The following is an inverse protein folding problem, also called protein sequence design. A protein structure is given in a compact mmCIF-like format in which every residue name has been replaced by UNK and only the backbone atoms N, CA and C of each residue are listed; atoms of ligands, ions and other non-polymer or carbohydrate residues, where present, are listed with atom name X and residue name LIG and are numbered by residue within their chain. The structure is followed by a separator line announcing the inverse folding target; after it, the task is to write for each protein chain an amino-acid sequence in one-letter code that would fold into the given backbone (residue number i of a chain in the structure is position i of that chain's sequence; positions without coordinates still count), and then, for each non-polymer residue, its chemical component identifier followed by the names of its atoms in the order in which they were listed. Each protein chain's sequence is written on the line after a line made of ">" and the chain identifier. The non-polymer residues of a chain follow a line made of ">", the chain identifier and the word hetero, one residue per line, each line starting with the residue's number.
data_IF_176653142926
#
_entry.id   IF_176653142926
#
_cell.length_a   1.000
_cell.length_b   1.000
_cell.length_c   1.000
_cell.angle_alpha   90.00
_cell.angle_beta   90.00
_cell.angle_gamma   90.00
#
_symmetry.space_group_name_H-M   'P 1'
#
loop_
_entity.id
_entity.type
_entity.pdbx_description
1 polymer ?
#
# COMPACT_ATOMS: atom_id res chain seq x y z
N UNK A 1 -5.81 15.96 1.31
CA UNK A 1 -4.55 16.81 1.23
C UNK A 1 -3.63 16.26 1.85
N UNK A 2 -3.91 15.56 3.04
CA UNK A 2 -3.52 14.16 4.06
C UNK A 2 -2.32 13.65 3.78
N UNK A 3 -2.84 12.89 2.65
CA UNK A 3 -2.52 11.99 1.97
C UNK A 3 -1.71 11.40 0.94
N UNK A 4 -1.77 12.57 -0.01
CA UNK A 4 -1.14 13.08 -1.15
C UNK A 4 0.19 13.04 -0.47
N UNK A 5 0.40 14.07 -0.01
CA UNK A 5 2.17 14.14 0.47
C UNK A 5 2.94 12.93 1.20
N UNK A 6 2.17 11.92 1.98
CA UNK A 6 2.85 10.52 2.14
C UNK A 6 3.25 9.40 1.11
N UNK A 7 1.90 9.36 -0.04
CA UNK A 7 1.87 8.86 -1.16
C UNK A 7 3.11 9.86 -1.88
N UNK A 8 3.01 10.36 -2.03
CA UNK A 8 4.18 11.18 -3.45
C UNK A 8 5.59 11.01 -2.66
N UNK A 9 5.56 11.67 -1.82
CA UNK A 9 7.20 12.16 -1.53
C UNK A 9 7.71 10.80 -0.46
N UNK A 10 6.73 10.59 1.07
CA UNK A 10 7.85 9.87 1.46
C UNK A 10 7.75 8.46 1.34
N UNK A 11 6.87 7.95 0.23
CA UNK A 11 6.91 6.74 -0.35
C UNK A 11 7.85 6.67 -1.56
N UNK A 12 8.04 7.57 -1.84
CA UNK A 12 9.37 7.62 -3.07
C UNK A 12 10.79 7.34 -2.26
N UNK A 13 10.73 8.24 -1.32
CA UNK A 13 11.95 7.75 0.11
C UNK A 13 12.37 6.55 -0.19
N UNK A 14 10.96 5.91 0.56
CA UNK A 14 10.90 3.88 0.39
C UNK A 14 11.52 3.70 -1.11
N UNK A 15 11.01 3.88 -1.58
CA UNK A 15 11.52 3.00 -3.12
C UNK A 15 12.82 3.78 -3.77
N UNK A 16 13.12 4.55 -3.17
CA UNK A 16 14.57 5.05 -3.24
C UNK A 16 15.54 4.52 -2.32
N UNK A 17 15.12 3.34 -1.31
CA UNK A 17 15.95 2.45 -0.19
C UNK A 17 16.00 1.32 -1.34
N UNK A 18 14.87 0.66 -1.81
CA UNK A 18 14.72 -0.54 -2.31
C UNK A 18 15.52 -0.92 -3.74
N UNK A 19 15.67 0.61 -4.11
CA UNK A 19 16.78 0.65 -5.76
C UNK A 19 18.04 0.64 -4.89
N UNK A 20 18.66 1.32 -4.37
CA UNK A 20 19.88 0.96 -4.30
C UNK A 20 20.01 1.93 -2.47
N UNK A 21 20.39 1.29 -1.52
CA UNK A 21 20.55 1.62 -0.03
C UNK A 21 21.77 2.56 -0.11
N UNK A 22 23.03 2.08 -0.44
CA UNK A 22 23.92 3.25 -1.10
C UNK A 22 23.76 4.14 -1.73
N UNK A 23 23.23 4.18 -2.94
CA UNK A 23 23.08 5.29 -3.63
C UNK A 23 21.71 6.30 -2.83
N UNK A 24 20.94 6.07 -2.08
CA UNK A 24 19.69 6.69 -1.11
C UNK A 24 20.77 7.55 0.45
N UNK A 25 22.20 6.85 0.54
CA UNK A 25 23.01 7.09 1.57
C UNK A 25 23.74 8.17 0.78
N UNK A 26 24.25 8.49 -0.53
CA UNK A 26 25.20 9.12 -0.91
C UNK A 26 23.78 10.31 -1.01
N UNK A 27 22.99 10.61 -2.05
CA UNK A 27 21.96 11.09 -1.92
C UNK A 27 21.66 12.08 -0.65
N UNK A 28 21.14 11.50 0.34
CA UNK A 28 20.83 12.17 1.56
C UNK A 28 21.97 12.85 2.14
N UNK A 29 23.47 12.52 2.14
CA UNK A 29 24.83 13.22 2.61
C UNK A 29 25.17 14.07 1.46
N UNK A 30 24.86 14.03 0.55
CA UNK A 30 25.58 14.98 -0.74
C UNK A 30 24.52 16.08 -1.61
N UNK A 31 23.51 15.26 -1.36
CA UNK A 31 22.49 16.40 -2.67
C UNK A 31 20.69 15.55 -2.57
N UNK A 32 20.66 16.26 -1.33
CA UNK A 32 19.04 15.91 -0.75
C UNK A 32 17.87 16.38 -1.86
N UNK A 33 18.38 17.28 -2.60
CA UNK A 33 16.91 17.89 -3.62
C UNK A 33 16.95 16.72 -4.57
N UNK A 34 18.06 16.01 -5.09
CA UNK A 34 17.73 14.81 -5.97
C UNK A 34 16.85 13.44 -4.99
N UNK A 35 16.31 13.57 -3.94
CA UNK A 35 14.98 12.74 -3.14
C UNK A 35 14.15 13.20 -3.14
N UNK A 36 13.89 14.51 -3.62
CA UNK A 36 12.66 14.83 -4.23
C UNK A 36 11.87 13.89 -5.71
N UNK A 37 10.46 13.76 -4.99
CA UNK A 37 10.05 13.04 -6.07
C UNK A 37 10.26 14.10 -7.64
N UNK A 38 10.39 15.24 -7.54
CA UNK A 38 10.39 16.07 -8.84
C UNK A 38 12.07 15.73 -9.67
N UNK A 39 12.64 15.16 -9.28
CA UNK A 39 13.66 14.43 -9.44
C UNK A 39 14.17 12.88 -10.27
N UNK A 40 12.67 12.77 -10.38
CA UNK A 40 12.69 11.32 -11.14
C UNK A 40 12.74 11.52 -12.20
N UNK A 41 12.38 12.48 -13.08
CA UNK A 41 12.63 12.47 -14.50
C UNK A 41 10.93 12.06 -15.52
N UNK A 42 9.77 12.83 -14.60
CA UNK A 42 8.05 13.17 -14.61
C UNK A 42 8.03 12.09 -14.72
N UNK A 43 6.63 11.48 -15.14
CA UNK A 43 5.56 10.81 -15.66
C UNK A 43 6.38 9.19 -15.89
N UNK A 44 7.39 9.01 -16.82
CA UNK A 44 8.08 7.87 -17.51
C UNK A 44 8.98 7.43 -16.28
N UNK A 45 9.86 8.92 -15.77
CA UNK A 45 11.09 8.10 -14.72
C UNK A 45 10.26 7.62 -13.74
N UNK A 46 9.29 8.01 -12.68
CA UNK A 46 8.51 7.74 -12.32
C UNK A 46 8.03 6.29 -12.63
N UNK A 47 7.50 5.59 -13.68
CA UNK A 47 7.01 4.33 -14.64
C UNK A 47 8.12 3.55 -14.14
N UNK A 48 9.12 3.88 -14.76
CA UNK A 48 10.27 3.04 -14.98
C UNK A 48 10.98 2.92 -13.44
N UNK A 49 11.00 3.62 -12.56
CA UNK A 49 11.38 3.31 -11.60
C UNK A 49 10.61 2.03 -10.56
N UNK A 50 9.38 2.91 -10.65
CA UNK A 50 8.11 1.22 -10.51
C UNK A 50 8.05 -0.08 -10.69
N UNK A 51 8.80 0.00 -11.91
CA UNK A 51 8.77 -0.91 -13.13
C UNK A 51 9.99 -1.74 -12.40
N UNK A 52 11.38 -1.36 -12.55
CA UNK A 52 12.37 -1.56 -11.35
C UNK A 52 12.52 -2.44 -9.89
N UNK A 53 11.75 -1.54 -9.39
CA UNK A 53 11.36 -1.91 -8.55
C UNK A 53 10.66 -3.42 -8.07
N UNK A 54 9.63 -3.73 -8.96
CA UNK A 54 8.62 -4.80 -9.48
C UNK A 54 10.01 -6.01 -9.74
N UNK A 55 10.73 -5.55 -10.63
CA UNK A 55 12.20 -6.33 -11.17
C UNK A 55 12.68 -7.13 -9.48
N UNK A 56 13.36 -6.21 -8.63
CA UNK A 56 13.61 -6.03 -7.68
C UNK A 56 12.99 -7.10 -5.85
N UNK A 57 11.81 -7.04 -6.23
CA UNK A 57 10.76 -7.76 -5.42
C UNK A 57 10.48 -9.11 -6.08
N UNK A 58 10.59 -9.20 -7.46
CA UNK A 58 10.07 -10.06 -8.03
C UNK A 58 8.69 -10.68 -8.50
N UNK A 59 7.93 -9.54 -8.24
CA UNK A 59 6.58 -9.87 -8.55
C UNK A 59 6.19 -8.36 -8.35
N UNK A 60 5.26 -7.62 -8.97
CA UNK A 60 4.24 -6.83 -9.52
C UNK A 60 2.61 -6.84 -8.56
N UNK A 61 2.50 -8.61 -8.44
CA UNK A 61 1.37 -8.43 -7.29
C UNK A 61 0.20 -8.28 -8.18
N UNK A 62 -0.01 -8.13 -9.59
CA UNK A 62 -1.58 -7.65 -9.97
C UNK A 62 -1.18 -6.10 -10.18
N UNK A 63 -0.15 -5.37 -9.69
CA UNK A 63 -0.38 -4.01 -9.93
C UNK A 63 0.36 -3.98 -11.32
N UNK A 64 -0.11 -2.22 -11.76
CA UNK A 64 0.35 -1.72 -12.73
C UNK A 64 1.27 -0.41 -12.88
N UNK A 65 2.68 -0.63 -12.84
CA UNK A 65 3.40 0.95 -12.80
C UNK A 65 3.32 2.31 -13.08
N UNK A 66 2.18 1.93 -14.48
CA UNK A 66 2.05 2.97 -15.09
C UNK A 66 0.62 3.46 -14.59
N UNK A 67 -0.12 2.59 -13.84
CA UNK A 67 -1.05 2.95 -13.56
C UNK A 67 -1.28 3.34 -11.63
N UNK A 68 -0.17 2.84 -11.18
CA UNK A 68 0.70 3.97 -9.70
C UNK A 68 0.98 4.79 -9.92
N UNK A 69 1.78 5.31 -10.88
CA UNK A 69 2.73 6.39 -11.35
C UNK A 69 1.71 7.61 -12.00
N UNK A 70 0.32 7.29 -12.18
CA UNK A 70 -0.80 8.18 -13.16
C UNK A 70 -1.38 8.39 -12.14
N UNK A 71 -1.76 7.78 -10.57
CA UNK A 71 -2.47 8.05 -9.59
C UNK A 71 -1.60 8.69 -8.49
N UNK A 72 -0.87 8.38 -9.20
CA UNK A 72 0.67 9.55 -7.56
C UNK A 72 0.86 10.54 -8.32
N UNK A 73 0.88 10.87 -9.65
CA UNK A 73 1.97 12.15 -9.99
C UNK A 73 1.20 12.59 -11.33
N UNK A 74 -0.02 12.06 -11.85
CA UNK A 74 -0.15 12.56 -13.31
C UNK A 74 -1.55 13.88 -12.90
N UNK A 75 -0.83 15.08 -12.52
CA UNK A 75 -1.67 16.14 -12.35
C UNK A 75 -2.57 16.45 -13.70
N UNK A 76 -2.43 16.42 -14.95
CA UNK A 76 -3.31 15.81 -16.07
C UNK A 76 -4.65 15.19 -15.93
N UNK A 77 -4.53 14.00 -15.43
CA UNK A 77 -5.34 13.05 -15.29
C UNK A 77 -6.43 13.21 -14.03
N UNK A 78 -7.79 13.39 -14.40
CA UNK A 78 -8.89 13.04 -13.52
C UNK A 78 -9.14 12.65 -12.80
N UNK A 79 -8.41 11.08 -12.90
CA UNK A 79 -8.33 9.90 -11.72
C UNK A 79 -7.01 10.08 -10.65
N UNK A 80 -6.34 10.61 -10.76
CA UNK A 80 -5.51 10.76 -10.03
C UNK A 80 -5.50 11.86 -8.65
N UNK A 81 -4.65 11.26 -7.30
CA UNK A 81 -4.99 11.68 -6.44
C UNK A 81 -4.10 12.93 -6.32
N UNK A 82 -2.97 13.53 -7.66
CA UNK A 82 -2.52 14.65 -7.38
C UNK A 82 -3.36 15.81 -8.57
N UNK A 83 -4.09 15.29 -9.35
CA UNK A 83 -5.08 16.02 -9.88
C UNK A 83 -6.49 16.37 -9.39
N UNK A 84 -6.72 15.54 -8.21
CA UNK A 84 -8.28 15.67 -7.49
C UNK A 84 -7.64 16.80 -6.46
N UNK A 85 -6.43 16.27 -5.90
CA UNK A 85 -5.75 17.36 -4.68
C UNK A 85 -5.49 18.97 -5.31
N UNK A 86 -5.12 19.04 -6.07
CA UNK A 86 -5.06 20.06 -7.01
C UNK A 86 -6.06 20.87 -7.09
N UNK A 87 -6.96 20.51 -7.88
CA UNK A 87 -8.30 21.24 -8.39
C UNK A 87 -9.00 21.07 -7.15
N UNK A 88 -9.13 20.46 -5.56
CA UNK A 88 -9.48 20.38 -4.59
C UNK A 88 -9.11 22.01 -3.82
N UNK A 89 -7.84 22.43 -4.23
CA UNK A 89 -7.39 23.85 -3.36
C UNK A 89 -7.81 24.40 -4.24
N UNK A 90 -8.08 24.71 -5.22
CA UNK A 90 -8.59 25.87 -6.63
C UNK A 90 -10.13 26.32 -6.22
N UNK A 91 -10.34 27.51 -5.96
CA UNK A 91 -11.84 28.25 -6.10
C UNK A 91 -12.75 27.69 -7.06
N UNK A 92 -11.77 27.46 -8.16
CA UNK A 92 -12.96 27.36 -9.14
C UNK A 92 -12.42 25.97 -10.12
N UNK A 93 -12.96 24.92 -9.76
CA UNK A 93 -12.93 23.91 -10.28
C UNK A 93 -13.61 22.67 -10.56
N UNK A 94 -14.04 21.89 -11.58
CA UNK A 94 -14.85 20.86 -11.99
C UNK A 94 -13.71 19.40 -12.02
N UNK A 95 -14.72 18.49 -11.28
CA UNK A 95 -14.13 16.81 -11.43
C UNK A 95 -15.41 16.41 -11.81
N UNK A 96 -15.36 15.43 -12.78
CA UNK A 96 -15.84 14.24 -13.48
C UNK A 96 -16.49 13.13 -12.00
N UNK A 97 -15.02 13.02 -10.90
CA UNK A 97 -14.86 11.87 -10.30
C UNK A 97 -15.53 12.51 -8.67
N UNK A 98 -15.32 13.82 -8.52
CA UNK A 98 -16.11 14.22 -7.34
C UNK A 98 -16.87 15.06 -7.81
N UNK A 99 -17.87 15.46 -7.21
CA UNK A 99 -19.26 16.61 -7.01
C UNK A 99 -18.36 17.88 -6.57
N UNK A 100 -18.07 19.10 -7.24
CA UNK A 100 -17.78 20.28 -6.74
C UNK A 100 -18.32 21.34 -7.49
N UNK A 101 -18.71 22.88 -6.51
CA UNK A 101 -19.56 23.46 -6.71
C UNK A 101 -18.70 24.55 -7.68
N UNK A 102 -19.05 25.34 -8.30
CA UNK A 102 -18.65 26.45 -9.11
C UNK A 102 -18.03 27.68 -8.93
N UNK A 103 -18.03 27.49 -7.17
CA UNK A 103 -16.97 27.52 -6.39
C UNK A 103 -16.33 26.85 -5.22
N UNK A 104 -15.29 26.79 -5.37
CA UNK A 104 -14.81 25.70 -4.47
C UNK A 104 -14.92 26.11 -3.41
N UNK A 105 -15.75 25.93 -2.27
CA UNK A 105 -16.27 25.98 -0.86
C UNK A 105 -15.96 24.58 -0.40
N UNK A 106 -16.11 23.53 -1.54
CA UNK A 106 -16.00 22.06 -1.20
C UNK A 106 -15.17 21.73 0.27
N UNK A 107 -14.53 22.67 0.18
CA UNK A 107 -13.19 22.05 1.12
C UNK A 107 -13.67 22.24 2.69
N UNK A 108 -14.32 23.20 2.94
CA UNK A 108 -15.15 23.66 4.02
C UNK A 108 -16.43 23.39 4.18
N UNK A 109 -17.36 23.45 3.32
CA UNK A 109 -19.03 23.43 3.05
C UNK A 109 -19.52 22.51 2.39
N UNK A 110 -18.89 21.36 2.65
CA UNK A 110 -19.30 19.79 1.26
C UNK A 110 -20.44 19.49 1.61
N UNK A 111 -21.51 19.40 0.68
CA UNK A 111 -22.93 19.26 0.88
C UNK A 111 -22.40 17.69 1.10
N UNK A 112 -23.73 17.26 1.99
CA UNK A 112 -23.91 15.31 2.01
C UNK A 112 -23.36 14.84 0.45
N UNK A 113 -23.86 14.78 -0.65
CA UNK A 113 -23.53 14.45 -1.82
C UNK A 113 -22.21 14.73 -2.29
N UNK A 114 -21.19 15.60 -2.06
CA UNK A 114 -19.68 15.73 -2.27
C UNK A 114 -19.35 15.18 -1.37
N UNK A 115 -19.46 15.24 -0.07
CA UNK A 115 -18.99 13.36 0.83
C UNK A 115 -18.77 12.71 0.05
N UNK A 116 -20.36 12.10 0.14
CA UNK A 116 -20.18 10.70 -0.40
C UNK A 116 -18.93 10.65 -2.03
N UNK A 117 -18.66 11.42 -2.63
CA UNK A 117 -18.55 11.22 -4.02
C UNK A 117 -16.41 10.96 -3.42
N UNK A 118 -16.59 11.97 -3.01
CA UNK A 118 -15.48 12.16 -2.10
C UNK A 118 -14.71 10.78 -2.09
N UNK A 119 -15.63 10.14 -0.91
CA UNK A 119 -15.01 8.80 -0.34
C UNK A 119 -15.40 7.88 -1.05
N UNK A 120 -16.32 7.96 -1.80
CA UNK A 120 -16.50 6.84 -2.94
C UNK A 120 -15.76 7.20 -3.94
N UNK A 121 -14.82 7.94 -4.36
CA UNK A 121 -13.50 8.11 -5.23
C UNK A 121 -12.24 7.27 -4.27
N UNK A 122 -11.95 8.34 -2.72
CA UNK A 122 -11.19 7.95 -2.02
C UNK A 122 -11.11 5.74 -1.35
N UNK A 123 -11.84 5.79 -1.34
CA UNK A 123 -11.59 3.90 -1.41
C UNK A 123 -12.28 3.05 -2.24
N UNK A 124 -12.18 3.89 -3.77
CA UNK A 124 -11.61 2.90 -4.97
C UNK A 124 -10.47 2.93 -5.07
N UNK A 125 -9.38 4.32 -4.98
CA UNK A 125 -8.45 4.37 -5.70
C UNK A 125 -7.13 3.95 -4.42
N UNK A 126 -7.18 4.42 -2.76
CA UNK A 126 -7.26 4.38 -1.70
C UNK A 126 -6.20 2.87 -1.93
N UNK A 127 -7.28 2.16 -1.71
CA UNK A 127 -6.51 0.65 -1.40
C UNK A 127 -5.73 -0.21 -2.00
N UNK A 128 -5.63 0.53 -3.89
CA UNK A 128 -4.54 0.26 -4.68
C UNK A 128 -3.04 0.60 -4.35
N UNK A 129 -3.41 1.50 -3.96
CA UNK A 129 -1.99 2.36 -3.49
C UNK A 129 -1.49 1.98 -2.06
N UNK A 130 -2.46 1.69 -1.49
CA UNK A 130 -1.91 1.33 0.41
C UNK A 130 -1.06 -0.16 -0.09
N UNK A 131 -2.05 -1.24 -1.07
CA UNK A 131 -1.14 -2.62 -1.04
C UNK A 131 0.23 -2.38 -1.39
N UNK A 132 0.34 -1.20 -2.63
CA UNK A 132 1.88 -1.14 -3.17
C UNK A 132 2.35 -0.94 -2.08
N UNK A 133 2.07 0.30 -1.01
CA UNK A 133 3.05 0.62 -0.07
C UNK A 133 3.39 -0.64 0.83
N UNK A 134 2.35 -1.52 1.53
CA UNK A 134 2.35 -2.56 2.43
C UNK A 134 3.31 -3.36 1.65
N UNK A 135 3.40 -3.72 0.06
CA UNK A 135 4.47 -4.66 -0.64
C UNK A 135 6.13 -3.88 -0.49
N UNK A 136 6.41 -2.72 -0.37
CA UNK A 136 7.43 -2.02 -0.25
C UNK A 136 8.05 -2.22 1.22
N UNK A 137 7.02 -1.92 2.13
CA UNK A 137 7.25 -1.60 3.61
C UNK A 137 7.70 -3.14 4.09
N UNK A 138 7.11 -3.92 3.44
CA UNK A 138 7.29 -5.92 3.63
C UNK A 138 8.57 -6.11 3.38
N UNK A 139 9.06 -5.89 1.70
CA UNK A 139 10.37 -5.87 1.20
C UNK A 139 11.45 -5.36 2.25
N UNK A 140 11.35 -4.08 2.47
CA UNK A 140 11.81 -3.72 3.30
C UNK A 140 12.30 -3.98 4.88
N UNK A 141 11.30 -4.68 5.17
CA UNK A 141 11.19 -4.65 6.82
C UNK A 141 12.18 -5.91 6.87
N UNK A 142 11.44 -7.24 5.71
CA UNK A 142 12.09 -8.51 5.62
C UNK A 142 13.70 -8.19 5.31
N UNK A 143 14.42 -6.99 4.68
CA UNK A 143 15.87 -7.17 4.35
C UNK A 143 16.50 -7.24 5.47
N UNK A 144 16.03 -6.57 6.83
CA UNK A 144 16.35 -6.20 8.07
C UNK A 144 16.44 -6.94 8.99
N UNK A 145 14.50 -7.88 9.25
CA UNK A 145 14.35 -9.07 10.03
C UNK A 145 13.74 -9.77 8.88
N UNK A 146 14.58 -11.17 8.97
CA UNK A 146 13.76 -12.36 8.35
C UNK A 146 12.65 -12.72 8.74
N UNK A 147 11.52 -12.59 8.14
CA UNK A 147 9.94 -12.73 8.45
C UNK A 147 9.57 -14.21 7.59
N UNK A 148 8.79 -14.95 8.82
CA UNK A 148 8.63 -16.27 8.51
C UNK A 148 7.60 -16.15 7.49
N UNK A 149 7.66 -17.14 6.49
CA UNK A 149 6.83 -17.05 5.11
C UNK A 149 5.74 -17.98 5.77
N UNK A 150 5.05 -18.38 6.66
CA UNK A 150 3.94 -19.00 6.99
C UNK A 150 3.16 -17.43 8.08
N UNK A 151 4.04 -16.67 8.15
CA UNK A 151 3.42 -14.65 8.58
C UNK A 151 2.96 -14.30 7.46
N UNK A 152 4.04 -14.32 6.42
CA UNK A 152 3.69 -13.08 4.93
C UNK A 152 2.55 -14.22 4.43
N UNK A 153 2.50 -15.52 4.37
CA UNK A 153 1.28 -16.09 3.83
C UNK A 153 0.16 -15.81 4.29
N UNK A 154 -0.06 -16.00 5.68
CA UNK A 154 -1.24 -15.56 6.86
C UNK A 154 -1.89 -13.99 6.04
N UNK A 155 -1.23 -12.60 6.07
CA UNK A 155 -1.27 -11.57 5.68
C UNK A 155 -1.53 -11.52 4.64
N UNK A 156 -0.92 -12.26 3.61
CA UNK A 156 -1.34 -12.08 2.13
C UNK A 156 -2.83 -12.67 2.14
N UNK A 157 -2.85 -13.81 2.60
CA UNK A 157 -4.13 -14.75 2.26
C UNK A 157 -5.35 -13.30 2.86
N UNK A 158 -5.26 -12.90 4.20
CA UNK A 158 -6.50 -11.62 4.80
C UNK A 158 -6.11 -10.06 3.85
N UNK A 159 -4.87 -10.16 3.29
CA UNK A 159 -4.95 -8.32 2.08
C UNK A 159 -5.53 -8.81 1.11
N UNK A 160 -5.33 -10.57 0.79
CA UNK A 160 -6.34 -10.78 -0.76
C UNK A 160 -7.74 -10.83 -0.08
N UNK A 161 -8.31 -11.39 0.45
CA UNK A 161 -9.57 -11.65 1.10
C UNK A 161 -10.23 -9.96 1.12
N UNK A 162 -9.46 -9.33 1.60
CA UNK A 162 -9.83 -8.03 1.82
C UNK A 162 -10.16 -7.34 0.58
N UNK A 163 -8.87 -7.29 -0.26
CA UNK A 163 -9.16 -7.30 -1.68
C UNK A 163 -10.53 -7.48 -2.77
N UNK A 164 -10.55 -8.54 -2.71
CA UNK A 164 -12.22 -9.26 -3.22
C UNK A 164 -13.55 -9.09 -1.87
N UNK A 165 -13.31 -8.64 -1.11
CA UNK A 165 -14.11 -7.87 -0.83
C UNK A 165 -14.89 -6.41 -0.65
N UNK A 166 -13.76 -6.04 -1.10
CA UNK A 166 -13.27 -4.64 -0.78
C UNK A 166 -14.28 -4.30 -2.90
N UNK A 167 -13.64 -5.28 -3.63
CA UNK A 167 -14.06 -5.09 -4.84
C UNK A 167 -15.56 -4.97 -5.46
N UNK A 168 -16.27 -5.84 -4.38
CA UNK A 168 -17.76 -5.89 -4.60
C UNK A 168 -18.35 -4.46 -3.83
N UNK A 169 -17.67 -4.14 -3.14
CA UNK A 169 -18.53 -2.83 -2.41
C UNK A 169 -17.95 -1.28 -2.93
N UNK A 170 -17.17 -1.36 -4.22
CA UNK A 170 -16.95 -0.56 -5.05
C UNK A 170 -18.18 0.10 -6.00
N UNK A 171 -18.48 0.95 -6.38
CA UNK A 171 -19.49 1.27 -7.20
C UNK A 171 -18.84 1.22 -8.33
N UNK A 172 -19.75 0.97 -9.76
CA UNK A 172 -19.35 0.47 -11.12
C UNK A 172 -18.63 1.73 -11.88
N UNK A 173 -19.20 2.99 -11.53
CA UNK A 173 -18.64 3.97 -11.92
C UNK A 173 -17.10 4.25 -11.68
N UNK A 174 -16.81 3.62 -10.68
CA UNK A 174 -15.10 3.77 -9.83
C UNK A 174 -14.50 2.78 -10.40
N UNK A 175 -14.94 1.70 -11.52
CA UNK A 175 -14.30 0.41 -11.50
C UNK A 175 -13.44 0.64 -12.83
N UNK A 176 -12.53 -0.39 -12.86
CA UNK A 176 -11.59 0.20 -14.40
C UNK A 176 -10.50 -1.18 -14.28
N UNK A 177 -10.55 -1.51 -15.36
CA UNK A 177 -9.65 -2.56 -15.97
C UNK A 177 -8.11 -3.22 -15.39
N UNK A 178 -7.55 -1.94 -14.96
CA UNK A 178 -6.58 -1.59 -14.02
C UNK A 178 -6.73 -2.27 -12.44
N UNK A 179 -7.58 -2.03 -11.90
CA UNK A 179 -8.21 -2.45 -11.12
C UNK A 179 -8.92 -4.12 -10.61
N UNK A 180 -9.71 -4.26 -12.06
CA UNK A 180 -10.06 -5.23 -12.07
C UNK A 180 -8.95 -6.36 -12.28
N UNK A 181 -8.00 -6.31 -13.09
CA UNK A 181 -7.19 -7.35 -13.20
C UNK A 181 -6.18 -6.99 -11.95
N UNK A 182 -5.69 -6.27 -11.19
CA UNK A 182 -4.96 -6.22 -9.61
C UNK A 182 -6.11 -7.33 -9.12
N UNK A 183 -7.51 -7.11 -8.83
CA UNK A 183 -8.67 -7.93 -8.09
C UNK A 183 -8.41 -9.43 -8.15
N UNK A 184 -8.31 -9.65 -9.89
CA UNK A 184 -8.53 -11.15 -10.31
C UNK A 184 -6.58 -12.06 -10.15
N UNK A 185 -6.00 -11.01 -10.06
CA UNK A 185 -4.77 -11.28 -9.69
C UNK A 185 -4.39 -12.11 -7.99
N UNK A 186 -5.50 -11.16 -7.36
CA UNK A 186 -5.41 -11.96 -5.37
C UNK A 186 -6.50 -13.07 -5.43
N UNK A 187 -7.44 -12.95 -6.20
CA UNK A 187 -8.27 -14.08 -6.04
C UNK A 187 -7.64 -15.41 -6.29
N UNK A 188 -7.25 -15.17 -7.67
CA UNK A 188 -6.59 -16.24 -8.58
C UNK A 188 -5.27 -17.07 -7.18
N UNK A 189 -4.45 -15.78 -7.14
CA UNK A 189 -3.43 -16.40 -6.08
C UNK A 189 -3.98 -16.92 -4.32
N UNK A 190 -5.16 -16.48 -4.06
CA UNK A 190 -5.86 -16.62 -2.90
C UNK A 190 -6.18 -17.92 -3.11
N UNK A 191 -6.65 -18.19 -4.30
CA UNK A 191 -7.84 -19.49 -4.79
C UNK A 191 -6.68 -20.78 -4.63
N UNK A 192 -5.06 -20.38 -5.37
CA UNK A 192 -4.77 -21.10 -6.00
C UNK A 192 -3.95 -21.83 -4.50
N UNK A 193 -3.38 -20.75 -3.87
CA UNK A 193 -2.98 -21.06 -2.21
C UNK A 193 -3.64 -21.88 -1.09
N UNK A 194 -5.22 -21.84 -1.28
CA UNK A 194 -5.89 -22.72 -0.68
C UNK A 194 -5.78 -23.93 -0.93
N UNK A 195 -6.33 -23.91 -2.30
CA UNK A 195 -5.90 -25.54 -2.64
C UNK A 195 -4.90 -26.41 -2.46
N UNK A 196 -3.65 -25.33 -3.08
CA UNK A 196 -1.97 -26.23 -2.19
C UNK A 196 -1.93 -26.16 -1.01
N UNK A 197 -2.63 -26.14 -0.31
CA UNK A 197 -2.52 -26.14 1.24
C UNK A 197 -3.59 -27.18 1.78
N UNK A 198 -4.32 -28.05 0.94
CA UNK A 198 -5.66 -28.90 0.95
C UNK A 198 -6.78 -28.35 1.42
N UNK A 199 -7.28 -26.98 1.04
CA UNK A 199 -8.51 -26.42 1.53
C UNK A 199 -9.24 -26.32 0.10
N UNK A 200 -10.69 -25.73 -0.13
CA UNK A 200 -11.58 -25.63 -0.93
C UNK A 200 -11.11 -24.37 -1.16
N UNK A 201 -11.80 -23.67 -2.80
CA UNK A 201 -11.70 -22.48 -2.83
C UNK A 201 -12.64 -21.45 -2.19
N UNK A 202 -12.29 -20.48 -1.37
CA UNK A 202 -12.93 -19.77 -0.94
C UNK A 202 -14.24 -19.27 -1.30
N UNK A 203 -15.30 -19.16 -0.97
CA UNK A 203 -17.04 -18.11 -0.58
C UNK A 203 -16.89 -17.28 -0.27
N UNK A 204 -17.73 -16.73 -0.77
CA UNK A 204 -18.03 -14.92 0.16
C UNK A 204 -18.02 -15.27 1.72
N UNK A 205 -18.73 -16.01 1.95
CA UNK A 205 -18.69 -16.24 3.80
C UNK A 205 -17.42 -16.20 4.07
N UNK A 206 -16.53 -17.35 3.73
CA UNK A 206 -15.27 -17.42 3.66
C UNK A 206 -14.15 -16.29 3.86
N UNK A 207 -14.05 -15.62 2.68
CA UNK A 207 -13.45 -14.29 2.92
C UNK A 207 -13.42 -13.76 4.00
N UNK A 208 -14.62 -13.06 4.62
CA UNK A 208 -14.90 -13.09 5.61
C UNK A 208 -13.74 -13.07 7.20
N UNK A 209 -14.19 -14.95 6.76
CA UNK A 209 -13.40 -15.32 8.63
C UNK A 209 -11.84 -14.97 7.87
N UNK A 210 -11.29 -15.14 6.38
CA UNK A 210 -10.06 -15.46 6.08
C UNK A 210 -9.62 -13.57 6.58
N UNK A 211 -10.33 -12.74 5.82
CA UNK A 211 -9.87 -11.51 6.39
C UNK A 211 -9.89 -11.10 8.16
N UNK A 212 -10.85 -11.34 8.84
CA UNK A 212 -10.61 -11.44 9.80
C UNK A 212 -9.21 -11.81 10.83
N UNK A 213 -9.21 -13.74 10.45
CA UNK A 213 -7.71 -14.47 10.79
C UNK A 213 -7.11 -15.21 10.49
N UNK A 214 -7.11 -14.66 9.09
CA UNK A 214 -5.85 -15.51 8.14
C UNK A 214 -6.69 -16.95 7.38
N UNK A 215 -8.01 -17.46 8.11
CA UNK A 215 -8.14 -19.00 8.31
C UNK A 215 -8.42 -19.37 6.58
N UNK A 216 -8.30 -20.68 6.47
CA UNK A 216 -8.41 -21.28 5.80
C UNK A 216 -10.21 -21.45 5.63
N UNK A 217 -11.12 -21.68 4.47
CA UNK A 217 -12.35 -22.31 4.40
C UNK A 217 -12.46 -23.64 5.04
N UNK A 218 -13.29 -23.82 6.07
CA UNK A 218 -13.50 -25.07 6.69
C UNK A 218 -12.03 -25.25 7.81
N UNK A 219 -11.51 -24.25 7.88
CA UNK A 219 -10.49 -24.78 8.83
C UNK A 219 -11.00 -24.99 10.73
N UNK A 220 -10.55 -25.39 11.24
CA UNK A 220 -11.16 -25.88 12.98
C UNK A 220 -10.54 -24.95 13.31
N UNK A 221 -11.48 -25.06 14.48
CA UNK A 221 -11.68 -23.39 15.54
C UNK A 221 -9.78 -23.66 16.42
N UNK A 222 -9.40 -24.97 16.66
CA UNK A 222 -8.59 -25.50 17.55
C UNK A 222 -7.21 -24.98 16.45
N UNK A 223 -7.38 -24.99 15.27
CA UNK A 223 -6.29 -25.27 14.02
C UNK A 223 -6.08 -23.23 14.24
N UNK A 224 -6.97 -22.60 13.99
CA UNK A 224 -6.95 -21.18 14.05
C UNK A 224 -6.46 -20.84 15.04
N UNK A 225 -6.94 -21.18 16.38
CA UNK A 225 -5.89 -20.69 17.74
C UNK A 225 -4.68 -20.96 17.99
N UNK A 226 -4.35 -22.07 17.58
CA UNK A 226 -2.76 -22.53 17.61
C UNK A 226 -2.13 -21.66 16.86
N UNK A 227 -2.17 -21.53 15.17
CA UNK A 227 -1.81 -20.71 14.20
C UNK A 227 -1.63 -19.14 14.73
N UNK A 228 -2.95 -18.75 15.52
CA UNK A 228 -2.75 -17.44 16.31
C UNK A 228 -2.17 -17.38 17.30
N UNK A 229 -1.89 -18.02 18.43
CA UNK A 229 -0.58 -18.49 19.24
C UNK A 229 1.10 -18.37 18.80
N UNK A 230 0.90 -19.63 18.01
CA UNK A 230 2.08 -19.11 17.26
C UNK A 230 3.18 -18.05 16.99
N UNK A 231 1.95 -17.24 16.50
CA UNK A 231 2.53 -16.01 15.89
C UNK A 231 2.89 -14.59 16.89
N UNK A 232 1.67 -15.04 18.13
CA UNK A 232 1.91 -14.44 19.39
C UNK A 232 3.17 -14.50 20.06
N UNK A 233 3.65 -15.90 20.33
CA UNK A 233 4.77 -16.05 20.54
C UNK A 233 6.38 -15.51 19.98
N UNK A 234 5.83 -15.93 18.58
CA UNK A 234 6.95 -15.17 17.75
C UNK A 234 6.97 -13.73 17.78
N UNK A 235 5.70 -13.32 18.02
CA UNK A 235 5.85 -11.40 18.46
C UNK A 235 6.68 -10.96 19.35
N UNK A 236 6.28 -11.75 20.60
CA UNK A 236 6.86 -12.14 21.59
C UNK A 236 8.89 -11.91 22.03
N UNK A 237 8.93 -13.01 21.36
CA UNK A 237 10.10 -13.54 21.10
C UNK A 237 11.26 -12.30 20.51
N UNK A 238 10.44 -11.38 19.03
CA UNK A 238 10.70 -10.49 18.45
C UNK A 238 11.23 -9.46 19.41
N UNK A 239 9.80 -8.63 19.86
CA UNK A 239 10.07 -7.80 21.04
C UNK A 239 11.02 -8.39 22.25
N UNK A 240 11.26 -9.22 22.77
CA UNK A 240 11.88 -9.33 23.61
C UNK A 240 13.95 -9.31 23.08
N UNK A 241 13.69 -9.68 22.19
CA UNK A 241 15.25 -9.25 21.40
C UNK A 241 15.34 -7.81 21.16
N UNK A 242 14.16 -7.20 20.43
CA UNK A 242 14.41 -6.01 20.50
C UNK A 242 14.57 -4.99 21.57
N UNK A 243 13.77 -5.38 22.35
CA UNK A 243 14.56 -5.38 24.09
C UNK A 243 15.89 -5.48 24.23
N UNK A 244 16.89 -6.34 24.25
CA UNK A 244 17.67 -6.68 24.03
C UNK A 244 18.77 -5.78 23.54
N UNK A 245 17.99 -5.40 21.75
CA UNK A 245 18.82 -4.42 21.23
C UNK A 245 18.95 -3.31 22.01
N UNK A 246 18.02 -2.36 22.33
CA UNK A 246 18.14 -1.71 22.71
C UNK A 246 18.73 -1.12 24.06
N UNK A 247 19.08 -2.30 25.24
CA UNK A 247 19.73 -2.51 25.91
C UNK A 247 21.82 -2.24 25.40
N UNK A 248 22.17 -3.11 24.41
CA UNK A 248 23.44 -2.89 23.80
C UNK A 248 23.63 -1.55 22.83
N UNK A 249 22.07 -1.00 22.81
CA UNK A 249 22.80 0.14 21.94
C UNK A 249 23.17 1.08 23.47
N UNK A 250 23.69 1.47 23.44
CA UNK A 250 24.32 2.76 24.30
C UNK A 250 24.86 3.40 23.21
N UNK A 251 24.17 4.51 22.89
CA UNK A 251 24.32 5.46 21.92
C UNK A 251 25.25 6.52 22.77
N UNK A 252 26.15 6.48 22.79
CA UNK A 252 27.30 7.67 23.13
C UNK A 252 26.98 8.27 21.97
N UNK A 253 25.83 9.43 22.74
CA UNK A 253 26.03 10.95 22.33
C UNK A 253 27.55 11.25 22.54
N UNK A 254 28.67 11.32 20.88
CA UNK A 254 29.80 12.30 20.82
C UNK A 254 29.15 13.77 21.30
N UNK A 255 28.97 14.22 22.60
CA UNK A 255 29.12 15.82 22.49
C UNK A 255 30.09 16.74 22.08
N UNK A 256 30.24 16.75 20.35
CA UNK A 256 31.05 17.50 19.91
C UNK A 256 30.98 19.30 20.61
N UNK A 257 30.89 19.12 21.41
CA UNK A 257 31.01 20.79 21.85
C UNK A 257 32.18 20.54 22.80
N UNK A 258 33.89 20.95 22.05
CA UNK A 258 34.45 21.34 22.50
C UNK A 258 35.29 21.87 21.28
#
# INVERSE_FOLDING_TARGET
>A
MLIRKPLQESLYLLEEIVLSELNFSDKYINSLNLLESSSAGGIDGHTKRIEKIFEIIGSNFGLSPQYITKLRYDKSNEDSFDGICNKAMHLFTNSKYIKTENMNINMIFSGYSQFETQWAYLYSRLPYLLFYTWIIVEYLTNSIIETSQEYLDDIRRRVSALIILWWNEIDDFYKNEKLENFVKFQEEWLNNHCVKNGYKIPTKNNLIKIFKNGSFPNESKSSIKQRLKNYQDIYRINLLDAKYYEKDINFKIIDNNK
#
